data_IF_686763221466
#
_entry.id   IF_686763221466
#
_cell.length_a   1.000
_cell.length_b   1.000
_cell.length_c   1.000
_cell.angle_alpha   90.00
_cell.angle_beta   90.00
_cell.angle_gamma   90.00
#
_symmetry.space_group_name_H-M   'P 1'
#
loop_
_entity.id
_entity.type
_entity.pdbx_description
1 polymer ?
#
# COMPACT_ATOMS: atom_id res chain seq x y z
N UNK A 1 -20.54 -10.42 -8.08
CA UNK A 1 -19.16 -10.16 -7.85
C UNK A 1 -19.17 -10.46 -6.35
N UNK A 2 -17.97 -10.82 -6.17
CA UNK A 2 -17.41 -10.86 -4.60
C UNK A 2 -17.05 -9.49 -4.01
N UNK A 3 -17.43 -9.17 -2.58
CA UNK A 3 -16.99 -8.02 -2.58
C UNK A 3 -16.84 -8.22 -0.99
N UNK A 4 -15.17 -7.75 -1.66
CA UNK A 4 -14.45 -7.65 -0.18
C UNK A 4 -14.55 -6.54 0.90
N UNK A 5 -15.02 -6.49 2.21
CA UNK A 5 -15.49 -5.78 2.98
C UNK A 5 -13.93 -4.79 4.00
N UNK A 6 -13.46 -6.36 4.23
CA UNK A 6 -12.29 -5.84 5.28
C UNK A 6 -11.38 -6.67 4.95
N UNK A 7 -9.87 -6.64 5.43
CA UNK A 7 -8.19 -7.47 5.11
C UNK A 7 -7.63 -7.03 6.72
N UNK A 8 -7.53 -8.09 6.93
CA UNK A 8 -6.37 -8.12 8.18
C UNK A 8 -5.19 -8.77 7.56
N UNK A 9 -3.96 -8.20 8.07
CA UNK A 9 -2.54 -8.66 7.62
C UNK A 9 -2.07 -9.22 9.38
N UNK A 10 -1.59 -10.07 9.06
CA UNK A 10 -1.37 -10.57 10.73
C UNK A 10 -1.67 -9.90 12.06
N UNK A 11 -3.16 -10.05 11.81
CA UNK A 11 -4.08 -9.50 13.30
C UNK A 11 -4.09 -8.08 13.11
N UNK A 12 -3.46 -7.17 12.00
CA UNK A 12 -3.82 -5.87 12.04
C UNK A 12 -4.81 -5.88 11.13
N UNK A 13 -6.04 -4.59 11.16
CA UNK A 13 -6.81 -4.72 9.88
C UNK A 13 -5.79 -3.06 9.06
N UNK A 14 -5.59 -3.35 7.74
CA UNK A 14 -5.09 -2.40 6.77
C UNK A 14 -6.55 -1.64 6.46
N UNK A 15 -6.24 0.19 6.24
CA UNK A 15 -6.74 0.66 5.31
C UNK A 15 -6.99 0.20 3.98
N UNK A 16 -8.17 -0.38 3.36
CA UNK A 16 -8.10 -0.41 1.87
C UNK A 16 -8.99 0.43 1.10
N UNK A 17 -8.15 1.32 0.06
CA UNK A 17 -8.79 2.01 -0.71
C UNK A 17 -9.71 1.33 -1.94
N UNK A 18 -8.79 0.67 -2.74
CA UNK A 18 -9.60 -0.61 -3.61
C UNK A 18 -9.63 -1.93 -3.43
N UNK A 19 -10.10 -2.99 -4.20
CA UNK A 19 -9.58 -4.21 -4.24
C UNK A 19 -10.49 -5.05 -5.18
N UNK A 20 -9.56 -6.09 -5.70
CA UNK A 20 -10.31 -6.95 -6.17
C UNK A 20 -9.66 -8.21 -5.67
N UNK A 21 -10.40 -9.32 -5.78
CA UNK A 21 -10.29 -10.70 -5.55
C UNK A 21 -10.80 -11.39 -6.54
N UNK A 22 -9.82 -12.86 -7.08
CA UNK A 22 -10.15 -13.55 -8.43
C UNK A 22 -9.46 -14.46 -8.24
N UNK A 23 -9.64 -15.25 -9.24
CA UNK A 23 -9.60 -16.60 -9.11
C UNK A 23 -8.23 -16.91 -11.01
N UNK A 24 -7.08 -16.75 -10.50
CA UNK A 24 -6.14 -17.02 -11.55
C UNK A 24 -5.86 -18.10 -11.78
N UNK A 25 -6.13 -18.78 -13.12
CA UNK A 25 -5.68 -19.80 -13.90
C UNK A 25 -5.06 -19.52 -15.15
N UNK A 26 -3.61 -20.60 -14.50
CA UNK A 26 -2.36 -20.58 -15.17
C UNK A 26 -1.91 -22.04 -15.66
N UNK A 27 -1.15 -22.30 -16.41
CA UNK A 27 0.00 -23.70 -17.35
C UNK A 27 0.21 -24.10 -16.18
N UNK A 28 0.38 -23.38 -14.81
CA UNK A 28 1.03 -23.88 -13.44
C UNK A 28 0.60 -24.01 -12.39
N UNK A 29 -0.61 -23.71 -12.36
CA UNK A 29 -1.65 -24.00 -11.84
C UNK A 29 -3.15 -22.55 -11.30
N UNK A 30 -3.49 -23.10 -9.93
CA UNK A 30 -4.70 -22.05 -9.89
C UNK A 30 -4.54 -21.22 -8.34
N UNK A 31 -4.73 -20.14 -8.33
CA UNK A 31 -4.23 -18.92 -7.50
C UNK A 31 -5.53 -18.50 -7.15
N UNK A 32 -5.75 -18.07 -5.67
CA UNK A 32 -6.70 -16.85 -5.06
C UNK A 32 -5.75 -15.72 -5.17
N UNK A 33 -6.39 -14.76 -5.90
CA UNK A 33 -5.62 -13.24 -6.11
C UNK A 33 -6.44 -12.44 -5.27
N UNK A 34 -5.70 -11.42 -4.68
CA UNK A 34 -6.29 -10.38 -3.71
C UNK A 34 -5.26 -9.04 -4.22
N UNK A 35 -5.80 -8.32 -5.24
CA UNK A 35 -4.86 -7.07 -4.86
C UNK A 35 -5.91 -5.60 -4.34
N UNK A 36 -5.00 -5.11 -3.77
CA UNK A 36 -5.18 -4.22 -2.82
C UNK A 36 -4.40 -3.11 -3.03
N UNK A 37 -5.40 -1.66 -3.47
CA UNK A 37 -4.55 0.00 -3.58
C UNK A 37 -4.68 0.03 -2.06
N UNK A 38 -3.22 0.45 -1.55
CA UNK A 38 -2.80 0.99 0.09
C UNK A 38 -2.57 1.88 -0.06
N UNK A 39 -2.16 2.70 1.36
CA UNK A 39 -0.66 3.39 1.60
C UNK A 39 0.15 3.22 1.47
N UNK A 40 1.43 4.05 0.98
CA UNK A 40 2.87 3.92 0.71
C UNK A 40 3.33 3.24 1.89
N UNK A 41 2.88 3.43 3.41
CA UNK A 41 3.53 3.00 4.66
C UNK A 41 3.11 1.45 4.56
N UNK A 42 1.63 1.06 4.02
CA UNK A 42 1.36 -0.19 4.35
C UNK A 42 2.07 -0.99 3.36
N UNK A 43 2.41 -0.63 1.72
CA UNK A 43 3.54 -1.07 1.19
C UNK A 43 5.14 -0.90 1.46
N UNK A 44 5.62 -0.36 2.51
CA UNK A 44 7.10 -0.14 2.82
C UNK A 44 7.06 -1.39 3.97
N UNK A 45 5.96 -1.72 5.12
CA UNK A 45 5.57 -2.66 6.12
C UNK A 45 5.76 -4.31 5.54
N UNK A 46 5.36 -4.28 4.11
CA UNK A 46 5.13 -5.51 3.54
C UNK A 46 5.75 -5.71 2.63
N UNK A 47 6.64 -4.73 1.80
CA UNK A 47 7.49 -5.04 0.75
C UNK A 47 8.66 -6.10 1.00
N UNK A 48 8.80 -6.26 1.95
CA UNK A 48 10.27 -7.15 2.17
C UNK A 48 9.90 -8.86 2.74
N UNK A 49 8.40 -8.45 3.39
CA UNK A 49 7.72 -9.85 3.75
C UNK A 49 7.79 -10.80 2.44
N UNK A 50 7.92 -12.32 2.74
CA UNK A 50 7.55 -13.07 1.55
C UNK A 50 6.20 -13.71 1.86
N UNK A 51 5.93 -13.90 3.13
CA UNK A 51 4.45 -14.55 2.98
C UNK A 51 3.82 -13.46 4.49
N UNK A 52 2.02 -13.53 4.47
CA UNK A 52 1.59 -13.25 4.96
C UNK A 52 0.36 -13.77 5.72
N UNK A 53 -0.07 -13.64 6.88
CA UNK A 53 -1.18 -14.53 7.50
C UNK A 53 -2.42 -13.26 6.97
N UNK A 54 -3.17 -13.71 6.45
CA UNK A 54 -4.85 -12.68 5.67
C UNK A 54 -5.85 -13.21 6.08
N UNK A 55 -6.39 -12.51 7.05
CA UNK A 55 -8.06 -12.51 7.03
C UNK A 55 -8.90 -11.53 5.82
N UNK A 56 -9.64 -12.38 4.62
CA UNK A 56 -10.46 -11.40 4.27
C UNK A 56 -12.09 -11.23 4.42
N UNK A 57 -12.06 -10.27 4.86
CA UNK A 57 -14.16 -10.40 4.89
C UNK A 57 -14.81 -10.28 3.89
N UNK A 58 -15.49 -11.01 3.73
CA UNK A 58 -16.53 -10.79 2.52
C UNK A 58 -17.73 -9.65 3.06
N UNK A 59 -18.79 -9.31 2.19
CA UNK A 59 -20.34 -8.65 1.99
C UNK A 59 -20.66 -9.27 2.79
N UNK A 60 -20.86 -10.42 1.73
CA UNK A 60 -21.76 -12.29 2.46
C UNK A 60 -21.54 -12.86 3.85
N UNK A 61 -20.38 -12.25 4.97
CA UNK A 61 -20.32 -12.80 5.75
C UNK A 61 -19.19 -13.84 5.74
N UNK A 62 -18.85 -14.06 4.95
CA UNK A 62 -17.85 -15.64 4.40
C UNK A 62 -16.36 -14.95 5.03
N UNK A 63 -15.44 -15.54 5.34
CA UNK A 63 -13.85 -15.05 5.69
C UNK A 63 -12.74 -16.39 5.04
N UNK A 64 -12.19 -15.94 4.73
CA UNK A 64 -10.95 -16.01 4.31
C UNK A 64 -9.49 -16.22 4.96
N UNK A 65 -9.33 -17.14 5.76
CA UNK A 65 -8.11 -17.01 6.56
C UNK A 65 -7.12 -17.74 5.57
N UNK A 66 -5.95 -17.63 4.83
CA UNK A 66 -5.17 -18.21 4.21
C UNK A 66 -4.05 -17.45 4.95
N UNK A 67 -2.29 -18.07 3.97
CA UNK A 67 -0.82 -17.78 4.37
C UNK A 67 -0.63 -17.29 3.25
N UNK A 68 -0.45 -15.83 2.22
CA UNK A 68 -0.64 -15.60 1.25
C UNK A 68 0.72 -14.78 1.17
N UNK A 69 1.29 -15.21 -0.21
CA UNK A 69 2.35 -14.87 -0.85
C UNK A 69 2.63 -13.05 -1.29
N UNK A 70 3.27 -12.43 -0.63
CA UNK A 70 3.32 -11.35 -1.26
C UNK A 70 4.10 -10.49 -2.66
N UNK A 71 2.99 -10.39 -3.13
CA UNK A 71 4.50 -9.22 -4.48
C UNK A 71 3.79 -8.06 -4.82
N UNK A 72 4.76 -6.99 -4.79
CA UNK A 72 4.59 -5.53 -5.22
C UNK A 72 4.79 -5.21 -6.36
N UNK A 73 3.95 -4.37 -6.93
CA UNK A 73 3.64 -4.63 -8.31
C UNK A 73 4.37 -2.82 -8.16
N UNK A 74 5.02 -2.44 -9.56
CA UNK A 74 6.20 -1.67 -10.03
C UNK A 74 5.35 -0.44 -10.56
N UNK A 75 5.45 0.88 -10.37
CA UNK A 75 5.38 1.75 -11.65
C UNK A 75 3.38 2.11 -11.86
N UNK A 76 2.68 2.15 -10.38
CA UNK A 76 1.40 2.51 -10.02
C UNK A 76 1.20 3.07 -9.66
N UNK A 77 0.48 3.16 -8.81
CA UNK A 77 -0.65 3.66 -6.95
C UNK A 77 0.24 2.37 -6.43
N UNK A 78 0.20 2.77 -5.10
CA UNK A 78 0.82 2.03 -3.88
C UNK A 78 0.04 0.64 -4.05
N UNK A 79 0.46 -0.47 -3.87
CA UNK A 79 -0.02 -1.96 -4.23
C UNK A 79 0.26 -2.82 -3.45
N UNK A 80 -0.72 -4.03 -2.65
CA UNK A 80 0.06 -5.68 -2.20
C UNK A 80 -0.93 -6.01 -3.00
N UNK A 81 -0.18 -7.07 -3.74
CA UNK A 81 -0.73 -8.25 -4.45
C UNK A 81 -0.64 -9.05 -3.46
N UNK A 82 -1.67 -10.18 -2.91
CA UNK A 82 -1.27 -11.38 -2.66
C UNK A 82 -2.27 -12.89 -2.64
N UNK A 83 -1.59 -13.36 -3.13
CA UNK A 83 -1.71 -14.52 -3.67
C UNK A 83 -1.29 -15.90 -3.28
N UNK A 84 -2.01 -16.99 -2.99
CA UNK A 84 -2.28 -18.05 -2.71
C UNK A 84 -2.71 -19.34 -3.82
N UNK A 85 -1.94 -20.62 -3.32
CA UNK A 85 -2.33 -22.03 -4.44
C UNK A 85 -3.37 -22.30 -3.78
N UNK A 86 -4.50 -22.77 -4.45
CA UNK A 86 -5.96 -23.10 -4.37
C UNK A 86 -5.85 -24.67 -4.52
N UNK A 87 -6.23 -25.76 -3.79
CA UNK A 87 -6.44 -27.28 -4.06
C UNK A 87 -7.77 -27.53 -4.54
N UNK A 88 -9.11 -26.70 -4.31
CA UNK A 88 -10.41 -26.90 -4.63
C UNK A 88 -10.83 -25.91 -5.72
N UNK A 89 -11.36 -25.37 -6.62
CA UNK A 89 -11.57 -24.32 -7.35
C UNK A 89 -13.37 -24.57 -6.71
N UNK A 90 -13.82 -25.37 -6.52
CA UNK A 90 -15.31 -25.43 -6.53
C UNK A 90 -15.59 -24.70 -5.08
N UNK A 91 -15.13 -24.45 -4.09
CA UNK A 91 -15.89 -23.17 -3.10
C UNK A 91 -15.19 -21.97 -3.45
N UNK A 92 -14.90 -21.70 -4.76
CA UNK A 92 -15.37 -20.46 -5.40
C UNK A 92 -15.74 -19.87 -6.39
N UNK A 93 -16.85 -20.63 -6.61
CA UNK A 93 -17.46 -20.59 -8.08
C UNK A 93 -18.20 -19.55 -8.12
N UNK A 94 -18.41 -18.33 -7.41
CA UNK A 94 -18.64 -17.12 -7.61
C UNK A 94 -18.02 -15.86 -7.68
N UNK A 95 -16.46 -16.26 -7.55
CA UNK A 95 -15.34 -15.73 -8.06
C UNK A 95 -14.96 -15.23 -9.12
N UNK A 96 -14.62 -14.03 -9.55
CA UNK A 96 -14.47 -13.62 -11.25
C UNK A 96 -13.16 -14.67 -11.39
N UNK A 97 -13.22 -15.21 -12.42
CA UNK A 97 -11.77 -16.61 -13.16
C UNK A 97 -11.25 -15.45 -14.20
N UNK A 98 -9.88 -15.54 -14.22
CA UNK A 98 -8.63 -14.59 -14.96
C UNK A 98 -8.05 -16.08 -15.53
N UNK A 99 -7.79 -15.91 -17.12
CA UNK A 99 -6.91 -16.73 -17.44
C UNK A 99 -5.52 -15.97 -17.80
N UNK A 100 -4.27 -16.91 -18.02
CA UNK A 100 -2.97 -16.33 -18.68
C UNK A 100 -3.05 -15.26 -20.15
N UNK A 101 -3.93 -15.84 -20.78
CA UNK A 101 -4.13 -15.44 -22.06
C UNK A 101 -5.45 -14.05 -21.75
N UNK A 102 -5.54 -14.11 -20.96
CA UNK A 102 -6.77 -13.11 -20.97
C UNK A 102 -6.66 -11.47 -21.09
N UNK A 103 -7.27 -10.62 -22.35
CA UNK A 103 -6.84 -9.69 -22.23
C UNK A 103 -7.27 -8.64 -21.32
N UNK A 104 -8.20 -9.32 -20.32
CA UNK A 104 -8.67 -8.08 -19.32
C UNK A 104 -8.00 -8.79 -17.94
N UNK A 105 -7.94 -7.65 -16.96
CA UNK A 105 -7.60 -7.83 -16.01
C UNK A 105 -8.49 -6.81 -14.90
N UNK A 106 -8.54 -6.83 -13.67
CA UNK A 106 -9.01 -6.13 -12.84
C UNK A 106 -8.19 -4.95 -12.99
N UNK A 107 -8.64 -3.73 -13.09
CA UNK A 107 -8.39 -2.56 -13.36
C UNK A 107 -8.60 -1.88 -11.66
N UNK A 108 -7.84 -1.69 -10.33
CA UNK A 108 -8.20 -1.21 -9.37
C UNK A 108 -7.78 0.47 -9.04
N UNK A 109 -6.95 0.35 -9.70
CA UNK A 109 -6.44 2.03 -10.07
C UNK A 109 -7.69 2.81 -10.45
N UNK A 110 -8.59 2.54 -11.25
CA UNK A 110 -9.25 3.47 -11.85
C UNK A 110 -10.19 4.14 -10.87
N UNK A 111 -10.33 5.84 -10.81
CA UNK A 111 -11.42 6.26 -10.44
C UNK A 111 -10.56 6.81 -8.64
N UNK A 112 -8.89 6.33 -8.56
CA UNK A 112 -8.58 6.97 -7.43
C UNK A 112 -6.56 7.58 -8.09
N UNK A 113 -6.46 8.35 -6.78
CA UNK A 113 -5.74 9.39 -6.92
C UNK A 113 -4.52 9.02 -5.84
N UNK A 114 -3.47 8.86 -5.98
CA UNK A 114 -2.06 9.54 -4.83
C UNK A 114 -2.09 10.49 -3.81
N UNK A 115 -2.62 11.74 -4.27
CA UNK A 115 -3.07 13.01 -3.44
C UNK A 115 -4.46 12.23 -2.53
N UNK A 116 -5.22 11.50 -2.64
CA UNK A 116 -6.27 10.85 -1.90
C UNK A 116 -5.54 9.93 -1.03
N UNK A 117 -4.62 9.38 -1.16
CA UNK A 117 -4.40 8.16 -0.71
C UNK A 117 -3.16 9.07 0.49
N UNK A 118 -2.61 9.95 -0.07
CA UNK A 118 -2.01 10.83 0.75
C UNK A 118 -2.94 11.35 1.91
N UNK A 119 -3.81 11.67 2.17
CA UNK A 119 -4.29 12.59 2.46
C UNK A 119 -5.42 11.67 3.75
N UNK A 120 -4.92 10.11 3.85
CA UNK A 120 -5.52 9.42 4.75
C UNK A 120 -3.86 8.75 5.27
N UNK A 121 -3.00 8.84 4.57
CA UNK A 121 -1.95 8.25 5.28
C UNK A 121 -0.71 8.87 4.30
N UNK A 122 0.32 10.43 4.98
CA UNK A 122 1.40 10.62 4.33
C UNK A 122 2.37 9.84 4.69
N UNK A 123 3.56 9.36 3.78
CA UNK A 123 4.55 8.83 4.15
C UNK A 123 5.79 9.51 4.69
N UNK A 124 6.03 9.28 5.69
CA UNK A 124 7.47 10.15 5.76
C UNK A 124 8.62 9.38 4.87
N UNK A 125 10.01 10.35 4.45
CA UNK A 125 10.66 10.13 4.02
C UNK A 125 11.97 10.50 4.39
N UNK A 126 12.88 9.71 4.84
CA UNK A 126 14.11 10.63 5.13
C UNK A 126 14.83 11.43 3.93
N UNK A 127 15.42 12.33 3.72
CA UNK A 127 16.36 13.19 3.09
C UNK A 127 17.76 13.78 3.56
N UNK A 128 18.29 13.92 2.82
CA UNK A 128 19.93 14.51 3.03
C UNK A 128 19.61 15.84 2.11
N UNK A 129 20.09 16.79 2.99
CA UNK A 129 20.33 18.03 3.04
C UNK A 129 21.89 18.93 3.00
N UNK A 130 22.69 19.15 1.70
CA UNK A 130 23.66 19.71 2.11
C UNK A 130 23.51 21.36 2.37
N UNK A 131 23.64 21.70 3.19
CA UNK A 131 23.65 23.46 3.79
C UNK A 131 24.99 23.99 4.00
N UNK A 132 25.08 25.14 3.06
CA UNK A 132 25.98 26.19 3.49
C UNK A 132 25.36 27.05 4.45
N UNK A 133 25.90 27.34 5.47
CA UNK A 133 25.63 28.44 6.57
C UNK A 133 26.81 29.07 7.29
N UNK A 134 26.17 30.34 7.80
CA UNK A 134 27.45 30.99 8.63
C UNK A 134 27.82 29.77 10.22
N UNK A 135 28.82 29.82 10.52
CA UNK A 135 29.18 28.95 11.20
C UNK A 135 29.08 28.73 13.10
N UNK A 136 28.28 30.23 13.06
CA UNK A 136 27.70 29.89 14.33
C UNK A 136 26.34 29.18 14.11
N UNK A 137 25.34 29.38 13.53
CA UNK A 137 24.44 28.52 12.92
C UNK A 137 24.69 26.40 13.07
N UNK A 138 25.92 26.53 11.94
CA UNK A 138 26.39 25.28 12.25
C UNK A 138 26.53 24.63 13.57
N UNK A 139 27.00 25.60 14.23
CA UNK A 139 27.20 25.31 15.87
C UNK A 139 26.67 25.05 16.88
N UNK A 140 24.82 26.20 16.27
CA UNK A 140 23.67 25.50 16.88
C UNK A 140 23.16 24.43 16.67
N UNK A 141 23.30 24.06 15.08
CA UNK A 141 22.33 23.00 14.55
C UNK A 141 22.70 21.75 15.15
N UNK A 142 24.43 21.83 15.35
CA UNK A 142 25.19 20.58 15.90
C UNK A 142 24.98 19.92 17.63
N UNK A 143 23.92 21.41 18.00
CA UNK A 143 23.82 21.57 19.40
C UNK A 143 22.26 20.46 19.67
N UNK A 144 21.56 20.92 18.38
CA UNK A 144 19.92 20.52 18.81
C UNK A 144 19.86 18.73 18.38
N UNK A 145 18.70 17.87 19.03
CA UNK A 145 18.29 16.65 19.02
C UNK A 145 18.12 16.72 16.99
N UNK A 146 17.88 15.52 16.36
CA UNK A 146 17.60 15.08 15.01
C UNK A 146 15.98 15.38 15.54
N UNK A 147 15.00 14.94 16.50
CA UNK A 147 13.87 15.04 16.24
C UNK A 147 13.07 16.51 16.34
N UNK A 148 14.19 17.48 17.22
CA UNK A 148 13.55 18.80 17.23
C UNK A 148 13.83 19.55 15.71
N UNK A 149 15.14 19.06 14.85
CA UNK A 149 15.74 19.23 13.60
C UNK A 149 14.44 19.55 13.14
N UNK A 150 14.16 17.84 12.84
CA UNK A 150 13.14 17.47 12.19
C UNK A 150 11.78 18.46 12.15
N UNK A 151 11.05 18.45 13.18
CA UNK A 151 10.19 19.15 13.56
C UNK A 151 10.49 21.06 12.78
N UNK A 152 11.22 21.39 13.07
CA UNK A 152 11.60 22.98 13.17
C UNK A 152 11.97 22.89 11.20
N UNK A 153 12.63 22.29 10.73
CA UNK A 153 12.78 22.11 9.16
C UNK A 153 11.03 21.61 8.56
N UNK A 154 10.50 20.85 9.07
CA UNK A 154 9.01 20.50 8.70
C UNK A 154 7.89 22.12 8.54
N UNK A 155 8.24 22.64 9.73
CA UNK A 155 6.94 23.89 10.12
C UNK A 155 7.70 24.66 8.94
N UNK A 156 9.04 25.09 8.90
CA UNK A 156 10.06 25.86 8.18
C UNK A 156 9.42 26.07 6.91
N UNK A 157 9.55 24.57 6.09
CA UNK A 157 8.72 24.22 4.89
C UNK A 157 7.63 24.32 4.46
N UNK A 158 6.88 24.17 5.20
CA UNK A 158 4.94 24.29 5.01
C UNK A 158 5.12 26.11 4.87
N UNK A 159 5.57 26.88 5.92
CA UNK A 159 5.36 28.41 6.47
C UNK A 159 5.75 28.92 5.20
N UNK A 160 6.75 28.08 4.24
CA UNK A 160 7.80 28.89 3.41
C UNK A 160 6.84 28.56 1.98
N UNK A 161 6.25 27.56 1.65
CA UNK A 161 5.36 26.90 0.65
C UNK A 161 4.65 28.12 0.62
N UNK A 162 3.70 28.03 2.25
CA UNK A 162 2.19 28.59 1.93
C UNK A 162 2.48 29.89 1.24
N UNK A 163 3.84 30.72 1.56
CA UNK A 163 3.88 31.78 1.28
C UNK A 163 4.27 32.10 -0.30
N UNK A 164 5.02 31.19 -0.94
CA UNK A 164 5.25 31.62 -2.05
C UNK A 164 3.54 31.09 -2.94
N UNK A 165 2.39 30.03 -2.94
CA UNK A 165 1.48 29.63 -3.12
C UNK A 165 0.61 31.01 -3.21
N UNK A 166 0.45 31.75 -2.02
CA UNK A 166 -0.09 33.07 -1.42
C UNK A 166 0.38 34.29 -2.37
N UNK A 167 1.40 34.50 -3.35
CA UNK A 167 1.70 35.41 -4.33
C UNK A 167 1.49 34.90 -5.79
#
# INVERSE_FOLDING_TARGET
MVVVKSVTIDGESIFVFRNAVYIFESSSGITLELNLIVSEVVVKKYKNVENLIVEIEFEDGRIINSIMHVKILSGGLPQLNLFCELDDIQEYQDFDRVNENDSWFPNIEDGITIEEIRKVEMPNEDVGLKLNLPIDQVEWLKKQKKKSLNEIFQKLIYEFWEKQESK
#
